data_IF_845992789213
#
_entry.id   IF_845992789213
#
_cell.length_a   1.000
_cell.length_b   1.000
_cell.length_c   1.000
_cell.angle_alpha   90.00
_cell.angle_beta   90.00
_cell.angle_gamma   90.00
#
_symmetry.space_group_name_H-M   'P 1'
#
loop_
_entity.id
_entity.type
_entity.pdbx_description
1 polymer ?
#
# COMPACT_ATOMS: atom_id res chain seq x y z
N UNK A 1 1.21 4.55 -50.56
CA UNK A 1 -0.08 3.77 -50.26
C UNK A 1 0.19 3.50 -48.32
N UNK A 2 1.21 3.86 -47.78
CA UNK A 2 1.37 3.60 -46.53
C UNK A 2 0.65 4.94 -45.23
N UNK A 3 0.34 5.61 -46.14
CA UNK A 3 -0.35 6.71 -45.28
C UNK A 3 -1.54 6.59 -44.33
N UNK A 4 -2.83 5.24 -45.09
CA UNK A 4 -3.78 5.14 -44.83
C UNK A 4 -3.77 4.02 -43.71
N UNK A 5 -2.58 3.17 -43.14
CA UNK A 5 -2.64 2.45 -41.77
C UNK A 5 -2.56 3.14 -40.77
N UNK A 6 -2.19 4.47 -40.55
CA UNK A 6 -2.52 5.12 -39.08
C UNK A 6 -3.99 5.33 -38.87
N UNK A 7 -4.59 5.90 -39.79
CA UNK A 7 -6.25 5.92 -39.22
C UNK A 7 -7.09 5.21 -38.73
N UNK A 8 -6.74 3.78 -38.54
CA UNK A 8 -7.10 3.22 -37.92
C UNK A 8 -6.90 2.39 -37.10
N UNK A 9 -5.45 2.75 -36.63
CA UNK A 9 -4.99 2.70 -35.20
C UNK A 9 -5.65 3.32 -34.27
N UNK A 10 -6.28 2.98 -33.39
CA UNK A 10 -6.74 3.44 -31.79
C UNK A 10 -5.59 3.60 -31.11
N UNK A 11 -5.12 4.64 -30.79
CA UNK A 11 -4.26 5.34 -30.31
C UNK A 11 -4.52 5.17 -28.68
N UNK A 12 -3.00 4.88 -27.87
CA UNK A 12 -3.60 4.64 -26.49
C UNK A 12 -4.27 5.44 -26.00
N UNK A 13 -5.22 4.95 -24.83
CA UNK A 13 -5.95 5.64 -24.22
C UNK A 13 -5.40 5.94 -22.59
N UNK A 14 -5.80 6.52 -21.75
CA UNK A 14 -5.37 7.06 -20.29
C UNK A 14 -6.79 6.30 -20.07
N UNK A 15 -6.70 5.16 -18.48
CA UNK A 15 -7.80 4.92 -17.47
C UNK A 15 -8.42 5.85 -16.99
N UNK A 16 -9.48 5.79 -16.76
CA UNK A 16 -10.19 7.45 -15.92
C UNK A 16 -11.55 6.73 -14.90
N UNK A 17 -11.57 5.24 -14.96
CA UNK A 17 -12.74 4.53 -14.36
C UNK A 17 -12.41 4.85 -12.55
N UNK A 18 -10.90 4.50 -12.29
CA UNK A 18 -10.21 4.98 -11.13
C UNK A 18 -10.10 5.98 -10.64
N UNK A 19 -10.55 6.09 -9.68
CA UNK A 19 -10.29 7.91 -8.86
C UNK A 19 -9.80 8.15 -8.06
N UNK A 20 -9.58 8.78 -7.26
CA UNK A 20 -8.99 9.55 -5.84
C UNK A 20 -9.81 8.80 -4.88
N UNK A 21 -10.95 8.03 -4.80
CA UNK A 21 -11.25 7.40 -3.56
C UNK A 21 -10.82 5.94 -3.64
N UNK A 22 -10.56 5.28 -5.19
CA UNK A 22 -10.02 3.71 -5.41
C UNK A 22 -8.56 3.93 -4.88
N UNK A 23 -7.82 5.22 -5.06
CA UNK A 23 -6.42 5.14 -4.38
C UNK A 23 -6.38 5.56 -3.23
N UNK A 24 -7.24 6.66 -2.31
CA UNK A 24 -7.20 5.90 -1.11
C UNK A 24 -7.10 5.02 -0.26
N UNK A 25 -8.28 3.88 -0.89
CA UNK A 25 -8.54 2.97 -0.60
C UNK A 25 -7.57 2.22 -0.57
N UNK A 26 -6.69 1.98 -1.49
CA UNK A 26 -5.37 0.85 -2.16
C UNK A 26 -4.53 1.71 -0.50
N UNK A 27 -4.44 2.94 -0.31
CA UNK A 27 -3.08 2.95 -0.01
C UNK A 27 -3.81 3.01 1.63
N UNK A 28 -4.49 3.14 2.00
CA UNK A 28 -5.41 3.19 3.49
C UNK A 28 -5.35 1.86 4.09
N UNK A 29 -6.12 0.67 2.75
CA UNK A 29 -6.45 -0.57 3.33
C UNK A 29 -4.88 -1.43 3.36
N UNK A 30 -3.57 -0.73 2.49
CA UNK A 30 -2.46 -1.50 2.40
C UNK A 30 -2.10 -0.68 4.16
N UNK A 31 -1.66 0.28 3.96
CA UNK A 31 -1.29 0.83 5.30
C UNK A 31 -1.73 0.55 6.57
N UNK A 32 -3.12 0.33 6.91
CA UNK A 32 -3.73 0.09 7.90
C UNK A 32 -3.96 -1.78 8.26
N UNK A 33 -3.57 -2.59 7.47
CA UNK A 33 -3.06 -3.42 7.37
C UNK A 33 -1.50 -3.68 7.54
N UNK A 34 -0.75 -3.44 7.18
CA UNK A 34 0.73 -2.99 7.82
C UNK A 34 1.03 -3.05 9.38
N UNK A 35 0.19 -1.87 9.60
CA UNK A 35 0.35 -0.77 10.93
C UNK A 35 -0.04 -2.57 11.76
N UNK A 36 -1.66 -3.00 11.16
CA UNK A 36 -2.44 -4.12 12.45
C UNK A 36 -1.17 -5.00 12.63
N UNK A 37 -0.17 -5.42 11.14
CA UNK A 37 0.51 -6.28 11.32
C UNK A 37 2.04 -6.13 11.96
N UNK A 38 2.46 -4.72 12.15
CA UNK A 38 3.15 -4.56 13.08
C UNK A 38 3.14 -4.25 14.23
N UNK A 39 1.97 -3.84 14.90
CA UNK A 39 1.35 -3.86 16.20
C UNK A 39 1.56 -5.15 16.59
N UNK A 40 1.43 -6.30 16.35
CA UNK A 40 1.07 -7.74 16.25
C UNK A 40 2.54 -8.08 16.62
N UNK A 41 3.74 -7.48 16.13
CA UNK A 41 5.04 -7.76 16.28
C UNK A 41 5.69 -7.10 17.16
N UNK A 42 5.02 -5.85 17.58
CA UNK A 42 5.12 -4.92 18.98
C UNK A 42 4.36 -5.17 20.10
N UNK A 43 3.13 -6.13 20.01
CA UNK A 43 2.68 -6.78 20.95
C UNK A 43 1.79 -5.19 21.86
N UNK A 44 0.77 -4.54 20.48
CA UNK A 44 1.00 -3.25 20.99
C UNK A 44 -0.93 -2.75 20.74
N UNK A 45 -1.59 -3.20 21.18
CA UNK A 45 -3.47 -3.24 21.20
C UNK A 45 -4.02 -2.42 20.79
N UNK A 46 -3.45 -1.16 21.13
CA UNK A 46 -3.96 0.03 20.78
C UNK A 46 -3.60 0.72 19.52
N UNK A 47 -2.17 0.35 19.21
CA UNK A 47 -1.44 0.01 17.67
C UNK A 47 -2.27 -0.77 16.20
N UNK A 48 -2.68 -1.59 16.84
CA UNK A 48 -3.92 -3.05 16.28
C UNK A 48 -5.07 -1.98 16.21
N UNK A 49 -5.75 -1.30 16.98
CA UNK A 49 -7.11 -0.54 16.77
C UNK A 49 -6.69 0.43 15.60
N UNK A 50 -5.82 1.45 16.29
CA UNK A 50 -5.69 2.29 14.92
C UNK A 50 -5.40 1.62 13.73
N UNK A 51 -4.77 0.55 13.53
CA UNK A 51 -4.52 -0.19 11.93
C UNK A 51 -6.21 -1.05 11.52
N UNK A 52 -6.68 -1.42 12.07
CA UNK A 52 -8.15 -1.35 11.92
C UNK A 52 -9.25 -0.42 11.10
N UNK A 53 -8.89 0.39 11.99
CA UNK A 53 -9.51 1.86 11.82
C UNK A 53 -9.13 2.38 10.85
N UNK A 54 -7.94 2.54 10.38
CA UNK A 54 -7.34 3.19 9.20
C UNK A 54 -7.77 2.14 7.79
N UNK A 55 -7.59 0.70 7.99
CA UNK A 55 -7.95 -0.47 7.13
C UNK A 55 -9.55 0.20 7.24
N UNK A 56 -10.35 -0.23 7.86
CA UNK A 56 -12.03 0.42 7.55
C UNK A 56 -12.26 1.94 6.87
N UNK A 57 -11.45 2.89 7.54
CA UNK A 57 -11.84 4.16 6.74
C UNK A 57 -11.51 4.08 5.46
N UNK A 58 -9.93 3.41 4.87
CA UNK A 58 -9.73 3.28 3.73
C UNK A 58 -11.20 2.21 2.73
N UNK A 59 -11.66 1.03 4.00
CA UNK A 59 -12.79 0.44 3.16
C UNK A 59 -14.15 1.06 2.48
N UNK A 60 -14.38 2.13 3.64
CA UNK A 60 -15.26 3.27 3.47
C UNK A 60 -15.14 3.99 2.36
N UNK A 61 -14.09 4.32 2.16
CA UNK A 61 -13.88 4.93 0.79
C UNK A 61 -13.93 4.20 -0.41
N UNK A 62 -13.92 3.22 -0.65
CA UNK A 62 -14.17 2.35 -1.61
C UNK A 62 -15.51 2.02 -1.63
N UNK A 63 -16.27 1.74 -0.83
CA UNK A 63 -17.64 1.88 -0.66
C UNK A 63 -18.51 3.34 -1.37
N UNK A 64 -17.70 4.61 -0.74
CA UNK A 64 -18.24 5.80 -1.54
C UNK A 64 -18.10 5.66 -3.07
N UNK A 65 -17.49 5.14 -3.45
CA UNK A 65 -16.73 4.98 -5.21
C UNK A 65 -17.60 4.25 -5.94
N UNK A 66 -18.73 3.65 -4.94
CA UNK A 66 -19.77 2.38 -5.95
C UNK A 66 -20.98 3.34 -6.27
N UNK A 67 -21.28 3.00 -7.24
CA UNK A 67 -22.35 4.04 -7.63
C UNK A 67 -23.99 3.47 -6.61
N UNK A 68 -23.77 2.65 -6.67
CA UNK A 68 -24.97 2.71 -5.51
C UNK A 68 -24.28 1.00 -4.63
N UNK A 69 -23.73 1.69 -3.64
CA UNK A 69 -23.16 1.44 -2.13
C UNK A 69 -24.08 -0.04 -1.56
N UNK A 70 -25.03 0.02 -1.69
CA UNK A 70 -26.75 -0.64 -0.69
C UNK A 70 -26.56 -2.27 -1.79
N UNK A 71 -25.92 -2.39 -2.59
CA UNK A 71 -25.32 -3.46 -3.60
C UNK A 71 -24.06 -3.93 -3.45
N UNK A 72 -23.16 -3.73 -2.45
CA UNK A 72 -21.67 -3.66 -2.06
C UNK A 72 -21.79 -5.65 -2.06
N UNK A 73 -22.68 -6.15 -1.55
CA UNK A 73 -22.56 -7.76 -0.69
C UNK A 73 -22.34 -8.42 -1.98
N UNK A 74 -22.67 -7.96 -3.44
CA UNK A 74 -22.58 -8.85 -4.51
C UNK A 74 -21.39 -9.03 -4.84
N UNK A 75 -20.63 -7.80 -4.53
CA UNK A 75 -19.10 -8.51 -4.48
C UNK A 75 -18.41 -9.63 -3.78
N UNK A 76 -19.31 -10.41 -2.61
CA UNK A 76 -18.52 -11.49 -2.35
C UNK A 76 -19.45 -12.70 -3.51
N UNK A 77 -19.84 -12.57 -4.24
CA UNK A 77 -20.52 -13.69 -5.08
C UNK A 77 -19.22 -14.16 -6.31
N UNK A 78 -18.31 -13.62 -6.61
CA UNK A 78 -17.58 -14.55 -7.53
C UNK A 78 -16.15 -14.60 -7.10
N UNK A 79 -15.72 -15.04 -6.07
CA UNK A 79 -14.42 -15.24 -5.37
C UNK A 79 -13.61 -15.86 -6.46
N UNK A 80 -13.90 -16.67 -7.10
CA UNK A 80 -13.02 -17.65 -8.01
C UNK A 80 -12.60 -17.11 -9.59
N UNK A 81 -13.35 -15.89 -9.77
CA UNK A 81 -12.83 -15.08 -11.01
C UNK A 81 -12.57 -13.02 -10.86
N UNK A 82 -12.92 -13.24 -9.27
CA UNK A 82 -12.59 -11.37 -9.18
C UNK A 82 -11.82 -11.70 -7.72
N UNK A 83 -11.02 -10.36 -7.92
CA UNK A 83 -9.47 -9.87 -7.24
C UNK A 83 -10.13 -8.85 -5.99
N UNK A 84 -11.19 -8.54 -6.63
CA UNK A 84 -12.02 -7.65 -5.65
C UNK A 84 -12.88 -8.30 -4.65
N UNK A 85 -13.36 -9.48 -4.83
CA UNK A 85 -14.34 -10.48 -4.47
C UNK A 85 -13.71 -11.01 -3.68
N UNK A 86 -12.14 -11.87 -3.45
CA UNK A 86 -11.52 -12.39 -2.89
C UNK A 86 -11.19 -11.17 -1.70
N UNK A 87 -10.96 -9.80 -2.03
CA UNK A 87 -10.79 -8.80 -1.06
C UNK A 87 -11.26 -8.41 -0.01
N UNK A 88 -12.87 -8.53 -0.83
CA UNK A 88 -14.01 -8.58 0.25
C UNK A 88 -14.21 -9.71 1.47
N UNK A 89 -13.89 -10.64 1.26
CA UNK A 89 -13.20 -11.75 2.26
C UNK A 89 -12.25 -11.44 3.07
N UNK A 90 -10.85 -11.49 2.55
CA UNK A 90 -9.43 -10.88 3.18
C UNK A 90 -10.03 -9.87 4.20
N UNK A 91 -10.16 -8.31 3.77
CA UNK A 91 -10.46 -7.73 4.55
C UNK A 91 -11.97 -7.88 5.58
N UNK A 92 -12.71 -8.70 5.54
CA UNK A 92 -13.95 -8.83 6.29
C UNK A 92 -13.04 -9.98 7.27
N UNK A 93 -12.08 -10.78 6.72
CA UNK A 93 -11.57 -11.97 8.12
C UNK A 93 -10.57 -11.20 8.87
N UNK A 94 -10.13 -10.32 8.09
CA UNK A 94 -9.05 -9.45 8.71
C UNK A 94 -9.93 -8.31 9.80
N UNK A 95 -10.74 -7.88 9.73
CA UNK A 95 -11.84 -7.13 10.78
C UNK A 95 -12.40 -7.74 11.81
N UNK A 96 -12.94 -9.26 11.55
CA UNK A 96 -12.93 -9.87 12.41
C UNK A 96 -12.37 -10.44 13.11
N UNK A 97 -11.27 -11.20 12.84
CA UNK A 97 -10.30 -12.25 13.20
C UNK A 97 -9.40 -11.09 14.29
N UNK A 98 -9.07 -10.20 13.87
CA UNK A 98 -7.82 -8.58 14.13
C UNK A 98 -9.02 -8.16 15.70
N UNK A 99 -9.85 -8.01 15.39
CA UNK A 99 -10.80 -7.14 16.72
C UNK A 99 -10.41 -8.43 17.61
N UNK A 100 -10.93 -9.32 17.33
CA UNK A 100 -10.42 -10.57 18.25
C UNK A 100 -9.05 -10.25 18.96
N UNK A 101 -8.30 -10.47 18.14
CA UNK A 101 -7.21 -10.93 18.66
C UNK A 101 -6.40 -9.48 19.34
N UNK A 102 -7.00 -7.76 19.07
CA UNK A 102 -6.69 -7.63 19.73
C UNK A 102 -7.49 -7.34 21.16
N UNK A 103 -8.74 -7.58 21.38
CA UNK A 103 -9.43 -7.64 22.52
C UNK A 103 -9.17 -7.58 23.80
N UNK A 104 -8.69 -8.39 23.85
CA UNK A 104 -7.74 -8.89 25.22
C UNK A 104 -6.30 -7.94 25.55
N UNK A 105 -5.90 -7.32 24.82
CA UNK A 105 -5.10 -6.37 25.12
C UNK A 105 -5.77 -4.96 25.15
N UNK A 106 -6.87 -4.74 24.84
CA UNK A 106 -7.68 -3.44 25.60
C UNK A 106 -8.85 -4.17 26.61
N UNK A 107 -8.41 -5.03 27.17
CA UNK A 107 -9.00 -5.46 28.68
C UNK A 107 -10.48 -6.17 28.19
N UNK A 108 -10.88 -6.94 26.60
CA UNK A 108 -11.71 -7.73 26.77
C UNK A 108 -11.40 -9.31 26.87
N UNK A 109 -12.29 -9.93 27.51
CA UNK A 109 -12.90 -11.41 27.52
C UNK A 109 -12.07 -12.68 26.95
N UNK A 110 -10.62 -12.97 27.00
CA UNK A 110 -9.59 -14.14 27.69
C UNK A 110 -8.15 -14.55 27.57
N UNK A 111 -7.91 -15.16 27.90
CA UNK A 111 -6.40 -15.47 27.10
C UNK A 111 -6.22 -15.52 26.52
N UNK A 112 -5.18 -14.82 26.06
CA UNK A 112 -4.43 -14.69 24.72
C UNK A 112 -3.50 -15.80 24.17
N UNK A 113 -3.15 -16.62 25.85
CA UNK A 113 -2.51 -18.01 25.76
C UNK A 113 -3.00 -19.21 25.38
N UNK A 114 -4.11 -18.90 25.15
CA UNK A 114 -5.03 -20.52 24.46
C UNK A 114 -4.81 -20.65 23.16
N UNK A 115 -4.80 -22.23 22.89
CA UNK A 115 -5.18 -22.94 21.40
C UNK A 115 -5.81 -22.17 20.50
N UNK A 116 -6.95 -21.59 21.13
CA UNK A 116 -7.92 -20.82 20.35
C UNK A 116 -7.55 -18.94 20.01
N UNK A 117 -6.44 -18.61 21.08
CA UNK A 117 -5.58 -17.31 20.70
C UNK A 117 -4.87 -17.73 19.77
N UNK A 118 -4.08 -18.74 19.65
CA UNK A 118 -3.33 -18.71 18.52
C UNK A 118 -3.76 -19.11 17.08
N UNK A 119 -4.70 -19.74 17.14
CA UNK A 119 -5.70 -19.75 15.72
C UNK A 119 -6.49 -18.00 15.52
N UNK A 120 -6.57 -17.39 16.50
CA UNK A 120 -7.00 -15.92 16.13
C UNK A 120 -5.79 -15.47 15.44
N UNK A 121 -5.06 -15.37 16.35
CA UNK A 121 -3.58 -14.83 15.67
C UNK A 121 -3.08 -15.33 14.58
N UNK A 122 -3.36 -16.43 13.88
CA UNK A 122 -2.56 -17.16 12.90
C UNK A 122 -3.17 -16.37 11.42
N UNK A 123 -4.50 -16.36 12.07
CA UNK A 123 -5.95 -16.12 10.98
C UNK A 123 -5.61 -14.27 10.56
N UNK A 124 -5.80 -13.67 11.76
CA UNK A 124 -5.66 -12.29 11.64
C UNK A 124 -4.44 -11.53 11.04
N UNK A 125 -3.16 -12.75 11.37
CA UNK A 125 -1.87 -12.75 10.46
C UNK A 125 -2.01 -12.82 9.55
N UNK A 126 -2.28 -14.08 8.85
CA UNK A 126 -2.88 -14.65 7.56
C UNK A 126 -3.55 -13.21 6.73
N UNK A 127 -4.39 -12.75 7.32
CA UNK A 127 -5.40 -12.11 6.60
C UNK A 127 -4.56 -10.44 6.67
N UNK A 128 -4.36 -10.14 7.45
CA UNK A 128 -3.24 -8.58 7.43
C UNK A 128 -2.43 -9.20 5.81
N UNK A 129 -1.33 -9.83 5.94
CA UNK A 129 -0.95 -10.32 4.87
C UNK A 129 -1.52 -10.09 3.55
N UNK A 130 -2.82 -11.03 3.46
CA UNK A 130 -3.66 -11.21 2.21
C UNK A 130 -3.93 -9.94 1.85
N UNK A 131 -4.99 -9.01 2.39
CA UNK A 131 -5.23 -7.33 2.30
C UNK A 131 -3.86 -6.85 2.01
N UNK A 132 -2.46 -6.78 2.45
CA UNK A 132 -1.41 -6.51 1.69
C UNK A 132 -1.21 -6.37 0.30
N UNK A 133 -1.36 -7.77 -0.06
CA UNK A 133 -1.24 -8.11 -1.64
C UNK A 133 -1.93 -7.99 -2.29
N UNK A 134 -2.81 -8.18 -1.46
CA UNK A 134 -4.56 -7.71 -2.53
C UNK A 134 -4.60 -6.75 -3.40
N UNK A 135 -4.03 -5.67 -2.58
CA UNK A 135 -4.17 -4.19 -3.22
C UNK A 135 -3.46 -4.12 -4.73
N UNK A 136 -2.26 -4.69 -4.72
CA UNK A 136 -1.45 -4.71 -5.66
C UNK A 136 -2.23 -6.11 -6.88
N UNK A 137 -2.49 -6.91 -6.45
CA UNK A 137 -3.39 -8.08 -6.67
C UNK A 137 -4.42 -7.75 -7.99
N UNK A 138 -5.35 -6.57 -7.59
CA UNK A 138 -6.74 -5.87 -8.06
C UNK A 138 -5.87 -5.21 -9.35
N UNK A 139 -4.44 -4.63 -9.80
CA UNK A 139 -4.08 -3.92 -10.70
C UNK A 139 -3.05 -5.27 -11.47
N UNK A 140 -2.55 -5.76 -10.72
CA UNK A 140 -1.51 -6.94 -11.58
C UNK A 140 -2.16 -7.67 -12.99
N UNK A 141 -2.95 -7.91 -12.70
CA UNK A 141 -4.15 -9.11 -13.56
C UNK A 141 -4.96 -8.63 -15.00
N UNK A 142 -4.42 -7.08 -15.33
CA UNK A 142 -4.82 -6.46 -16.09
C UNK A 142 -3.92 -6.46 -17.28
N UNK A 143 -4.05 -7.35 -18.70
CA UNK A 143 -3.74 -7.71 -19.81
C UNK A 143 -4.10 -6.14 -20.67
N UNK A 144 -4.93 -5.23 -20.26
CA UNK A 144 -5.66 -4.34 -21.04
C UNK A 144 -4.95 -2.96 -21.11
N UNK A 145 -3.87 -3.43 -19.67
CA UNK A 145 -3.04 -2.31 -18.93
C UNK A 145 -2.36 -2.18 -19.12
N UNK A 146 -1.04 -2.74 -19.74
CA UNK A 146 0.21 -3.25 -19.80
C UNK A 146 1.29 -2.96 -18.65
N UNK A 147 1.53 -1.65 -18.52
CA UNK A 147 2.00 -1.45 -17.06
C UNK A 147 1.70 -1.08 -15.99
N UNK A 148 0.24 -2.32 -16.07
CA UNK A 148 -0.12 -2.96 -14.71
C UNK A 148 0.13 -4.40 -14.27
N UNK A 149 0.08 -4.97 -15.84
CA UNK A 149 0.55 -6.16 -15.84
C UNK A 149 1.62 -6.97 -15.08
N UNK A 150 2.32 -6.72 -14.16
CA UNK A 150 3.39 -7.19 -13.60
C UNK A 150 3.09 -7.85 -12.29
N UNK A 151 3.72 -8.61 -11.91
CA UNK A 151 4.24 -9.67 -10.52
C UNK A 151 4.45 -9.25 -9.39
N UNK A 152 5.23 -7.77 -9.98
CA UNK A 152 5.45 -7.08 -9.05
C UNK A 152 4.52 -6.10 -8.37
N UNK A 153 3.67 -5.70 -8.75
CA UNK A 153 3.10 -4.72 -8.06
C UNK A 153 2.65 -5.18 -6.84
N UNK A 154 2.12 -7.08 -6.44
CA UNK A 154 1.60 -7.39 -5.19
C UNK A 154 2.55 -7.05 -4.04
N UNK A 155 3.80 -7.43 -4.58
CA UNK A 155 5.32 -7.34 -4.17
C UNK A 155 5.14 -5.47 -3.35
N UNK A 156 5.00 -4.83 -4.33
CA UNK A 156 5.61 -3.30 -4.13
C UNK A 156 4.90 -3.01 -3.28
N UNK A 157 3.60 -3.45 -3.42
CA UNK A 157 2.04 -2.99 -2.63
C UNK A 157 2.10 -3.49 -0.88
N UNK A 158 2.74 -4.75 -0.78
CA UNK A 158 2.77 -4.97 -0.09
C UNK A 158 4.09 -4.55 1.30
N UNK A 159 5.68 -4.19 0.49
CA UNK A 159 6.30 -3.51 0.83
C UNK A 159 6.00 -2.30 1.57
N UNK A 160 5.59 -1.18 0.30
CA UNK A 160 5.12 0.20 1.27
C UNK A 160 3.89 0.12 2.14
N UNK A 161 3.24 -1.16 2.32
CA UNK A 161 2.19 -1.23 2.96
C UNK A 161 2.41 -1.66 4.22
N UNK A 162 3.58 -2.29 4.70
CA UNK A 162 4.44 -2.02 6.02
C UNK A 162 5.44 -1.53 6.17
N UNK A 163 5.88 -0.10 5.35
CA UNK A 163 6.55 1.32 5.24
C UNK A 163 5.69 2.06 6.00
N UNK A 164 4.58 1.85 5.06
CA UNK A 164 3.52 3.20 5.66
C UNK A 164 2.52 3.10 6.84
N UNK A 165 2.34 1.23 7.01
CA UNK A 165 2.31 1.38 8.75
C UNK A 165 3.30 1.64 9.96
N UNK A 166 4.76 1.22 9.70
CA UNK A 166 5.66 1.89 10.48
C UNK A 166 5.05 3.29 10.50
N UNK A 167 5.11 4.04 9.63
CA UNK A 167 4.95 5.46 9.63
C UNK A 167 4.03 6.47 10.19
N UNK A 168 3.03 5.27 10.05
CA UNK A 168 2.24 6.13 10.74
C UNK A 168 1.61 5.26 12.66
N UNK A 169 2.81 4.12 12.70
CA UNK A 169 2.70 3.99 13.91
C UNK A 169 3.81 5.06 14.76
N UNK A 170 4.78 5.31 14.02
CA UNK A 170 5.84 6.51 14.81
C UNK A 170 4.62 7.97 14.35
N UNK A 171 3.84 8.14 13.60
CA UNK A 171 2.95 9.16 14.12
C UNK A 171 2.19 9.12 14.94
N UNK A 172 1.34 8.20 15.41
CA UNK A 172 0.46 8.19 16.61
C UNK A 172 1.09 7.96 17.58
N UNK A 173 2.79 7.40 17.96
CA UNK A 173 3.14 6.95 18.80
C UNK A 173 2.68 7.89 20.36
N UNK A 174 3.66 9.02 20.37
CA UNK A 174 2.90 9.88 21.63
C UNK A 174 1.05 9.87 21.79
N UNK A 175 0.45 9.48 21.50
CA UNK A 175 -1.13 9.43 21.65
C UNK A 175 -1.54 8.02 21.58
N UNK A 176 -0.81 7.21 21.78
CA UNK A 176 -1.64 5.78 21.96
C UNK A 176 -0.90 5.49 23.14
N UNK A 177 -1.60 4.94 24.41
CA UNK A 177 -1.94 4.35 25.61
C UNK A 177 -1.00 3.30 25.51
N UNK A 178 -0.36 2.77 26.63
CA UNK A 178 0.90 1.54 26.87
C UNK A 178 2.06 1.79 26.94
N UNK A 179 2.48 0.97 27.14
CA UNK A 179 4.18 0.51 26.68
C UNK A 179 5.07 1.19 25.69
N UNK A 180 6.35 2.03 25.86
CA UNK A 180 6.57 3.18 24.98
C UNK A 180 7.19 1.73 23.59
N UNK A 181 7.31 2.50 22.42
CA UNK A 181 7.57 1.57 21.68
C UNK A 181 9.02 1.51 21.12
N UNK A 182 9.39 0.46 20.65
CA UNK A 182 10.86 0.33 20.30
C UNK A 182 10.97 1.00 18.78
N UNK A 183 11.08 2.42 18.97
CA UNK A 183 10.85 3.27 18.09
C UNK A 183 12.65 3.05 17.31
N UNK A 184 14.22 2.65 17.46
CA UNK A 184 15.23 1.97 17.01
C UNK A 184 14.88 1.07 15.94
N UNK A 185 14.65 0.03 16.57
CA UNK A 185 14.29 -1.32 15.69
C UNK A 185 13.17 -0.94 14.74
N UNK A 186 11.95 -0.18 15.06
CA UNK A 186 10.83 0.46 13.75
C UNK A 186 11.75 0.98 12.55
N UNK A 187 12.95 1.83 13.34
CA UNK A 187 13.79 3.09 12.22
C UNK A 187 14.41 2.38 11.56
N UNK A 188 15.07 0.98 12.23
CA UNK A 188 15.85 0.21 11.36
C UNK A 188 15.44 -0.96 10.27
N UNK A 189 13.84 -1.06 10.62
CA UNK A 189 12.88 -1.69 9.51
C UNK A 189 12.53 -1.35 8.38
N UNK A 190 12.17 0.55 8.87
CA UNK A 190 12.38 1.31 7.32
C UNK A 190 13.24 1.69 6.84
N UNK A 191 14.40 1.59 7.22
CA UNK A 191 15.81 1.73 6.50
C UNK A 191 15.90 0.57 5.39
N UNK A 192 15.42 -0.66 5.58
CA UNK A 192 15.24 -2.12 4.81
C UNK A 192 14.44 -2.49 3.81
N UNK A 193 12.74 -1.30 4.51
CA UNK A 193 11.94 -1.55 3.96
C UNK A 193 11.91 -0.09 2.58
N UNK A 194 12.33 0.69 2.97
CA UNK A 194 12.43 2.10 1.70
C UNK A 194 13.60 1.67 0.75
N UNK A 195 14.40 1.11 0.49
CA UNK A 195 15.51 0.03 0.24
C UNK A 195 15.19 -0.84 -0.81
N UNK A 196 14.50 -1.88 -0.21
CA UNK A 196 13.26 -2.54 -0.58
C UNK A 196 12.13 -1.58 -1.81
N UNK A 197 11.49 -1.38 -1.33
CA UNK A 197 10.78 -0.24 -2.19
C UNK A 197 11.31 0.42 -3.33
N UNK A 198 12.70 0.99 -3.27
CA UNK A 198 13.49 2.12 -4.16
C UNK A 198 13.36 0.70 -5.15
N UNK A 199 14.20 -0.41 -5.01
CA UNK A 199 15.22 -1.47 -5.58
C UNK A 199 14.09 -2.05 -6.27
N UNK A 200 12.65 -2.51 -6.04
CA UNK A 200 11.45 -3.32 -6.78
C UNK A 200 10.77 -2.27 -7.78
N UNK A 201 10.66 -0.86 -7.28
CA UNK A 201 9.96 0.52 -8.12
C UNK A 201 11.44 0.40 -9.67
N UNK A 202 12.11 0.36 -9.09
CA UNK A 202 13.24 0.51 -10.27
C UNK A 202 13.19 -0.71 -11.30
N UNK A 203 12.99 -1.36 -10.07
CA UNK A 203 12.79 -2.96 -11.66
C UNK A 203 11.86 -2.97 -12.02
N UNK A 204 10.79 -2.19 -11.33
CA UNK A 204 9.46 -2.28 -12.28
C UNK A 204 9.80 -1.72 -13.60
N UNK A 205 10.15 -0.41 -13.19
CA UNK A 205 10.27 0.44 -14.37
C UNK A 205 11.53 -0.13 -15.67
N UNK A 206 12.36 -0.78 -15.21
CA UNK A 206 13.44 -1.54 -15.68
C UNK A 206 12.90 -2.50 -16.83
N UNK A 207 11.92 -3.50 -15.94
CA UNK A 207 11.05 -4.26 -16.89
C UNK A 207 9.77 -3.54 -17.45
N UNK A 208 9.16 -2.82 -17.74
CA UNK A 208 8.56 -2.05 -18.20
C UNK A 208 8.67 -0.99 -19.35
N UNK A 209 10.11 -1.18 -19.25
CA UNK A 209 10.61 -0.37 -20.30
C UNK A 209 10.64 -1.34 -21.79
N UNK A 210 11.23 -2.50 -21.34
CA UNK A 210 10.82 -3.16 -23.01
C UNK A 210 9.53 -4.02 -22.93
N UNK A 211 8.83 -3.88 -22.15
CA UNK A 211 7.26 -4.20 -22.41
C UNK A 211 6.74 -3.46 -23.81
N UNK A 212 5.24 -3.99 -23.92
CA UNK A 212 4.11 -2.88 -24.72
C UNK A 212 4.24 -1.29 -25.21
N UNK A 213 3.87 -1.62 -26.30
CA UNK A 213 3.97 0.08 -26.32
C UNK A 213 3.35 0.89 -25.68
N UNK A 214 2.52 0.51 -24.91
CA UNK A 214 1.13 1.08 -23.83
C UNK A 214 2.00 1.78 -22.08
N UNK A 215 2.95 0.07 -21.71
CA UNK A 215 3.72 0.36 -20.92
C UNK A 215 4.84 1.18 -20.76
N UNK A 216 5.90 1.29 -22.02
CA UNK A 216 6.84 2.37 -22.41
C UNK A 216 6.27 3.64 -22.11
N UNK A 217 4.85 3.97 -23.00
CA UNK A 217 4.84 5.64 -22.77
C UNK A 217 4.20 5.69 -21.97
N UNK A 218 3.66 4.76 -20.83
CA UNK A 218 3.32 5.23 -19.08
C UNK A 218 4.26 5.63 -18.54
N UNK A 219 5.74 4.84 -18.66
CA UNK A 219 6.97 5.22 -18.38
C UNK A 219 7.69 6.93 -18.60
N UNK A 220 7.53 6.72 -20.07
CA UNK A 220 7.62 7.98 -20.71
C UNK A 220 6.95 9.15 -19.72
N UNK A 221 5.42 9.20 -19.35
CA UNK A 221 4.66 9.72 -18.98
C UNK A 221 5.09 10.22 -17.75
N UNK A 222 6.03 9.19 -16.97
CA UNK A 222 6.46 9.39 -15.22
C UNK A 222 7.46 9.98 -15.58
N UNK A 223 8.41 9.76 -16.31
CA UNK A 223 9.82 10.50 -16.38
C UNK A 223 10.14 11.01 -16.82
N UNK A 224 9.77 11.78 -18.04
CA UNK A 224 10.09 12.53 -19.01
C UNK A 224 8.63 13.62 -19.15
N UNK A 225 7.36 13.08 -18.49
CA UNK A 225 5.95 13.52 -19.10
C UNK A 225 5.78 14.68 -18.04
N UNK A 226 4.27 15.04 -17.83
CA UNK A 226 3.33 16.02 -17.28
C UNK A 226 3.84 15.26 -15.96
N UNK A 227 4.12 14.57 -15.14
CA UNK A 227 3.78 13.66 -13.88
C UNK A 227 5.87 13.66 -13.74
N UNK A 228 6.47 13.85 -14.60
CA UNK A 228 8.47 13.36 -14.21
C UNK A 228 8.63 14.11 -12.68
N UNK A 229 8.30 15.48 -12.38
CA UNK A 229 8.68 16.14 -11.66
C UNK A 229 7.98 15.49 -10.20
N UNK A 230 6.50 15.10 -9.94
CA UNK A 230 5.94 14.45 -9.14
C UNK A 230 6.34 13.05 -8.76
N UNK A 231 6.99 12.67 -10.02
CA UNK A 231 7.12 11.11 -10.13
C UNK A 231 8.79 11.18 -8.98
N UNK A 232 9.68 11.67 -10.03
CA UNK A 232 11.20 11.61 -9.73
C UNK A 232 11.53 12.74 -8.26
N UNK A 233 11.41 13.33 -8.16
CA UNK A 233 10.98 14.52 -7.58
C UNK A 233 10.25 13.82 -6.13
N UNK A 234 9.10 13.70 -6.25
CA UNK A 234 7.59 13.56 -5.00
C UNK A 234 7.98 12.06 -4.48
N UNK A 235 8.00 11.02 -5.82
CA UNK A 235 8.37 9.47 -5.79
C UNK A 235 9.42 9.14 -4.59
N UNK A 236 10.63 9.17 -5.71
CA UNK A 236 11.93 8.82 -5.79
C UNK A 236 12.18 9.85 -4.35
N UNK A 237 12.78 10.80 -5.09
CA UNK A 237 13.62 11.75 -3.59
C UNK A 237 12.88 12.02 -2.95
N UNK A 238 11.81 12.54 -2.57
CA UNK A 238 11.41 13.10 -1.44
C UNK A 238 10.78 11.65 -0.55
N UNK A 239 10.09 11.07 -1.17
CA UNK A 239 9.32 9.80 -0.66
C UNK A 239 10.51 8.44 -0.53
N UNK A 240 11.16 8.71 -0.96
CA UNK A 240 12.47 7.51 -0.80
C UNK A 240 13.49 7.63 -0.65
N UNK A 241 14.51 8.05 -1.65
CA UNK A 241 16.12 8.12 -1.25
C UNK A 241 16.40 9.35 -0.33
N UNK A 242 15.48 10.84 0.16
CA UNK A 242 16.11 11.24 0.95
C UNK A 242 15.28 10.75 2.60
N UNK A 243 15.04 10.34 2.74
CA UNK A 243 14.63 9.60 4.24
C UNK A 243 14.98 8.59 4.27
N UNK A 244 15.59 7.58 3.28
CA UNK A 244 16.33 6.76 3.44
C UNK A 244 17.96 6.82 4.03
N UNK A 245 18.97 8.41 2.98
CA UNK A 245 19.83 8.76 2.95
C UNK A 245 20.00 9.00 4.28
N UNK A 246 18.73 9.94 5.08
CA UNK A 246 19.06 10.57 6.24
C UNK A 246 18.77 9.51 7.46
N UNK A 247 17.96 8.75 7.30
CA UNK A 247 17.54 7.77 8.27
C UNK A 247 19.02 6.95 8.32
N UNK A 248 19.83 6.82 7.33
CA UNK A 248 21.25 6.09 7.43
C UNK A 248 22.08 7.01 8.05
N UNK A 249 22.03 8.26 7.72
CA UNK A 249 23.08 9.28 8.40
C UNK A 249 22.79 9.33 10.39
N UNK A 250 21.50 9.07 10.43
CA UNK A 250 21.44 9.31 11.86
C UNK A 250 21.41 8.00 12.07
N UNK A 251 21.27 6.42 12.01
CA UNK A 251 21.12 5.56 13.04
C UNK A 251 23.26 5.29 13.37
N UNK A 252 23.67 6.10 12.81
CA UNK A 252 25.07 6.21 13.36
C UNK A 252 25.30 7.49 14.26
N UNK A 253 24.32 8.31 14.64
CA UNK A 253 24.74 9.13 15.95
C UNK A 253 23.35 8.81 17.01
N UNK A 254 24.03 8.23 17.93
CA UNK A 254 23.44 8.62 19.18
C UNK A 254 23.06 9.62 20.11
N UNK A 255 21.86 10.57 19.37
CA UNK A 255 21.09 11.58 20.28
C UNK A 255 19.32 11.37 19.96
N UNK A 256 19.06 10.68 21.35
CA UNK A 256 17.77 10.01 21.54
C UNK A 256 16.70 11.44 21.28
N UNK A 257 16.52 12.81 21.38
CA UNK A 257 15.58 13.93 21.69
C UNK A 257 15.63 14.50 19.98
N UNK A 258 16.63 15.02 19.50
CA UNK A 258 16.42 15.66 18.06
C UNK A 258 15.77 14.65 17.07
N UNK A 259 16.17 12.91 17.52
CA UNK A 259 15.49 12.11 16.55
C UNK A 259 14.22 12.15 15.88
N UNK A 260 12.91 12.10 17.07
CA UNK A 260 11.72 11.89 17.38
C UNK A 260 11.31 13.06 16.40
N UNK A 261 11.42 14.31 15.79
CA UNK A 261 10.95 15.33 15.31
C UNK A 261 11.46 15.26 14.12
N UNK A 262 12.67 14.71 13.75
CA UNK A 262 12.92 14.51 12.29
C UNK A 262 12.78 13.41 11.96
N UNK A 263 12.46 12.07 12.70
CA UNK A 263 11.96 10.92 12.04
C UNK A 263 10.33 10.66 12.03
N UNK A 264 9.19 12.27 12.68
CA UNK A 264 8.31 12.60 12.10
C UNK A 264 8.13 12.64 10.73
N UNK A 265 9.14 14.09 9.96
CA UNK A 265 9.09 14.41 9.26
C UNK A 265 9.58 13.35 8.14
N UNK A 266 10.25 12.69 7.91
CA UNK A 266 10.32 11.11 7.70
C UNK A 266 9.81 10.48 7.30
N UNK A 267 9.15 10.24 8.04
CA UNK A 267 7.62 9.52 7.81
C UNK A 267 6.46 10.19 6.92
N UNK A 268 6.56 11.14 7.31
CA UNK A 268 5.45 12.18 6.65
C UNK A 268 6.01 12.30 4.60
N UNK A 269 7.02 11.99 4.88
CA UNK A 269 7.78 12.09 3.35
C UNK A 269 7.42 10.84 2.82
N UNK A 270 7.86 9.67 3.25
CA UNK A 270 7.25 8.83 2.90
C UNK A 270 6.05 8.26 2.78
N UNK A 271 5.13 8.64 3.88
CA UNK A 271 3.90 7.99 3.81
C UNK A 271 3.45 9.45 2.26
N UNK A 272 3.26 10.49 2.12
CA UNK A 272 3.55 11.33 0.91
C UNK A 272 3.84 10.61 -0.66
N UNK A 273 5.00 9.89 -0.46
CA UNK A 273 5.26 9.41 -1.59
C UNK A 273 5.02 8.34 -2.04
N UNK A 274 4.57 7.36 -1.20
CA UNK A 274 3.68 6.12 -1.29
C UNK A 274 2.32 6.38 -1.32
N UNK A 275 1.73 7.34 -1.47
CA UNK A 275 0.24 7.86 -1.52
C UNK A 275 0.13 8.55 -2.95
N UNK A 276 1.88 9.05 -3.22
CA UNK A 276 1.56 9.82 -4.94
C UNK A 276 2.15 8.77 -5.96
N UNK A 277 3.10 7.44 -5.42
CA UNK A 277 3.21 6.30 -6.30
C UNK A 277 1.89 5.69 -6.56
N UNK A 278 0.56 5.54 -5.65
CA UNK A 278 -0.41 5.10 -6.28
C UNK A 278 -1.20 5.69 -7.22
N UNK A 279 -1.40 6.94 -6.61
CA UNK A 279 -1.96 7.99 -7.69
C UNK A 279 -1.39 7.97 -8.94
N UNK A 280 0.23 8.04 -8.90
CA UNK A 280 0.48 8.06 -10.15
C UNK A 280 0.43 7.00 -11.23
N UNK A 281 0.85 5.60 -10.49
CA UNK A 281 0.18 4.05 -11.06
C UNK A 281 -0.34 4.08 -11.67
N UNK A 282 -1.85 4.58 -11.17
CA UNK A 282 -3.60 4.70 -11.45
C UNK A 282 -3.09 5.23 -12.55
N UNK A 283 -2.88 7.13 -12.26
CA UNK A 283 -2.90 7.79 -13.38
C UNK A 283 -2.16 7.91 -14.98
N UNK A 284 -1.23 6.89 -14.71
CA UNK A 284 -0.63 6.99 -16.09
C UNK A 284 -1.14 5.34 -16.69
N UNK A 285 -1.93 4.89 -16.25
CA UNK A 285 -2.82 3.63 -16.71
C UNK A 285 -3.07 3.78 -18.39
N UNK A 286 -2.65 3.24 -19.52
CA UNK A 286 -3.02 4.01 -20.59
C UNK A 286 -3.49 2.15 -21.20
N UNK A 287 -4.42 1.89 -21.67
CA UNK A 287 -4.76 0.81 -22.29
C UNK A 287 -3.94 0.73 -23.62
N UNK A 288 -3.73 -0.87 -24.03
CA UNK A 288 -2.86 -1.56 -25.29
C UNK A 288 -3.73 -0.70 -26.51
N UNK A 289 -3.58 -0.58 -27.65
CA UNK A 289 -4.13 0.04 -28.45
C UNK A 289 -5.11 -1.56 -29.08
N UNK A 290 -6.09 -1.86 -29.33
CA UNK A 290 -6.64 -3.09 -30.04
C UNK A 290 -6.02 -2.44 -31.30
N UNK A 291 -5.11 -3.77 -32.04
CA UNK A 291 -4.72 -3.71 -33.22
C UNK A 291 -6.28 -4.77 -34.21
#
# INVERSE_FOLDING_TARGET
>A
MAARIDEFLIGVKPQREWGWLVISYLFLGGAGAGLFLISLYMDHAWAGLLGLLVLVLGTLLLLLDLGRPERFWRAFFRPWSSWISRGCFFITLMVLFGALQIAPGLGFLWESGSAMGSVIKAVSVAAAVLVMIYTGFVLSPSPAIPFWNSALFPVIFFVYSLLAGIDILILASPFLPGAPLDLVSLERLQIYLALACLLLVLSHLSVMSSSAVAARESIRLLTRGRWGLLFLGGVIVAGLVVPLALSWAVSWKSQAQAVFAFTVILALLRLFGDYLFRFLVIRVGLYDPLL
#
